data_IF_011659044875
#
_entry.id   IF_011659044875
#
_cell.length_a   1.000
_cell.length_b   1.000
_cell.length_c   1.000
_cell.angle_alpha   90.00
_cell.angle_beta   90.00
_cell.angle_gamma   90.00
#
_symmetry.space_group_name_H-M   'P 1'
#
loop_
_entity.id
_entity.type
_entity.pdbx_description
1 polymer ?
#
# COMPACT_ATOMS: atom_id res chain seq x y z
N UNK A 1 -5.22 0.73 -10.35
CA UNK A 1 -5.39 -0.55 -9.72
C UNK A 1 -4.19 -0.29 -8.51
N UNK A 2 -4.56 -1.33 -7.12
CA UNK A 2 -3.71 -1.06 -6.20
C UNK A 2 -2.55 -1.44 -6.17
N UNK A 3 -2.06 -2.44 -7.02
CA UNK A 3 -0.92 -3.41 -7.27
C UNK A 3 0.44 -2.85 -7.10
N UNK A 4 0.49 -1.61 -8.25
CA UNK A 4 1.38 -0.47 -7.98
C UNK A 4 2.38 0.10 -7.32
N UNK A 5 1.89 -0.09 -5.81
CA UNK A 5 2.17 0.78 -4.82
C UNK A 5 2.89 -0.49 -3.62
N UNK A 6 3.77 0.42 -2.54
CA UNK A 6 4.19 -0.78 -1.62
C UNK A 6 3.65 0.50 -0.28
N UNK A 7 3.42 -0.11 0.61
CA UNK A 7 2.48 0.06 1.92
C UNK A 7 4.17 0.05 2.96
N UNK A 8 4.36 1.29 3.72
CA UNK A 8 5.04 0.62 4.77
C UNK A 8 4.15 0.65 6.29
N UNK A 9 4.10 0.16 7.13
CA UNK A 9 4.01 -0.11 8.54
C UNK A 9 5.09 0.51 9.68
N UNK A 10 4.67 1.31 10.53
CA UNK A 10 5.44 0.76 11.76
C UNK A 10 4.94 -0.63 12.41
N UNK A 11 5.92 -0.72 13.44
CA UNK A 11 5.73 -1.93 13.82
C UNK A 11 4.16 -2.29 14.74
N UNK A 12 3.91 -1.17 15.29
CA UNK A 12 2.50 -1.90 15.84
C UNK A 12 1.34 -1.93 14.97
N UNK A 13 1.68 -0.76 13.56
CA UNK A 13 0.81 -1.12 12.22
C UNK A 13 0.64 -2.29 11.68
N UNK A 14 1.78 -3.02 11.39
CA UNK A 14 2.30 -4.35 11.01
C UNK A 14 1.56 -5.54 11.93
N UNK A 15 1.74 -5.17 13.27
CA UNK A 15 1.10 -5.92 13.88
C UNK A 15 -0.45 -6.34 14.21
N UNK A 16 -1.26 -4.87 14.02
CA UNK A 16 -2.36 -5.08 13.82
C UNK A 16 -2.79 -5.74 12.27
N UNK A 17 -2.08 -5.25 11.64
CA UNK A 17 -2.13 -5.83 9.92
C UNK A 17 -1.85 -7.83 10.37
N UNK A 18 -1.05 -8.41 10.39
CA UNK A 18 -0.72 -9.38 11.27
C UNK A 18 -1.67 -10.52 11.73
N UNK A 19 -2.41 -9.41 12.74
CA UNK A 19 -3.89 -9.89 13.53
C UNK A 19 -4.61 -10.45 12.48
N UNK A 20 -4.83 -9.53 11.58
CA UNK A 20 -6.48 -9.54 10.66
C UNK A 20 -6.12 -10.24 10.01
N UNK A 21 -4.90 -10.76 9.20
CA UNK A 21 -4.29 -11.69 8.48
C UNK A 21 -4.95 -13.13 8.96
N UNK A 22 -4.16 -13.42 10.03
CA UNK A 22 -4.40 -14.22 10.97
C UNK A 22 -5.98 -14.74 11.63
N UNK A 23 -6.80 -13.79 11.56
CA UNK A 23 -7.73 -14.40 11.54
C UNK A 23 -9.04 -14.10 10.16
N UNK A 24 -8.57 -14.03 9.36
CA UNK A 24 -8.85 -14.75 8.08
C UNK A 24 -8.99 -16.41 7.89
N UNK A 25 -10.19 -16.65 7.34
CA UNK A 25 -10.71 -18.46 7.07
C UNK A 25 -9.44 -19.63 6.62
N UNK A 26 -8.93 -19.73 6.95
CA UNK A 26 -7.70 -20.51 6.78
C UNK A 26 -7.49 -21.57 5.80
N UNK A 27 -9.32 -22.23 6.29
CA UNK A 27 -10.02 -23.33 5.12
C UNK A 27 -10.48 -23.43 4.14
N UNK A 28 -9.73 -22.17 3.21
CA UNK A 28 -10.11 -21.51 1.91
C UNK A 28 -8.67 -21.46 1.32
N UNK A 29 -8.52 -22.63 0.10
CA UNK A 29 -7.21 -22.28 -0.43
C UNK A 29 -6.76 -20.70 -1.23
N UNK A 30 -7.70 -20.20 -1.07
CA UNK A 30 -7.18 -18.42 -2.01
C UNK A 30 -6.85 -17.81 -0.29
N UNK A 31 -7.08 -17.80 0.41
CA UNK A 31 -7.05 -17.19 1.77
C UNK A 31 -6.09 -17.36 1.89
N UNK A 32 -5.40 -18.70 1.69
CA UNK A 32 -4.08 -19.63 2.10
C UNK A 32 -2.94 -19.02 1.56
N UNK A 33 -3.13 -19.01 -0.01
CA UNK A 33 -2.38 -18.26 -1.15
C UNK A 33 -1.91 -17.40 -0.73
N UNK A 34 -3.24 -16.24 -0.60
CA UNK A 34 -3.01 -14.43 -0.29
C UNK A 34 -2.30 -14.57 1.14
N UNK A 35 -2.71 -14.72 2.08
CA UNK A 35 -1.67 -14.41 3.32
C UNK A 35 -0.27 -15.03 3.01
N UNK A 36 0.26 -15.98 2.61
CA UNK A 36 0.90 -16.45 2.64
C UNK A 36 2.30 -15.50 1.43
N UNK A 37 1.57 -15.32 0.25
CA UNK A 37 2.44 -14.31 -0.80
C UNK A 37 2.51 -13.39 -0.66
N UNK A 38 1.56 -12.38 0.50
CA UNK A 38 1.30 -11.10 1.18
C UNK A 38 2.77 -10.89 2.15
N UNK A 39 2.76 -12.13 2.92
CA UNK A 39 3.71 -12.03 4.15
C UNK A 39 5.10 -12.58 3.42
N UNK A 40 5.55 -13.43 2.61
CA UNK A 40 6.36 -13.33 1.67
C UNK A 40 7.18 -12.53 1.32
N UNK A 41 6.02 -11.62 0.71
CA UNK A 41 6.84 -10.29 0.06
C UNK A 41 7.04 -9.00 0.87
N UNK A 42 6.97 -9.42 2.56
CA UNK A 42 7.09 -8.27 3.65
C UNK A 42 8.29 -8.31 3.65
N UNK A 43 9.32 -6.89 4.15
CA UNK A 43 10.32 -6.91 4.53
C UNK A 43 10.42 -5.97 5.52
N UNK A 44 11.39 -6.51 6.40
CA UNK A 44 11.67 -5.05 7.35
C UNK A 44 12.82 -4.17 7.22
N UNK A 45 12.83 -3.29 7.08
CA UNK A 45 13.40 -2.25 6.90
C UNK A 45 13.87 -0.94 7.99
N UNK A 46 15.39 -0.79 7.84
CA UNK A 46 15.67 0.14 9.20
C UNK A 46 16.06 1.55 8.56
N UNK A 47 15.69 2.32 9.39
CA UNK A 47 15.63 3.86 9.17
C UNK A 47 16.86 4.64 9.40
N UNK A 48 17.95 5.11 8.60
CA UNK A 48 18.92 5.12 9.40
C UNK A 48 18.54 7.17 10.07
N UNK A 49 19.88 6.96 10.90
CA UNK A 49 19.92 8.74 11.65
C UNK A 49 19.24 9.89 10.92
N UNK A 50 19.81 9.44 9.34
CA UNK A 50 19.34 11.11 8.62
C UNK A 50 17.75 10.75 7.63
N UNK A 51 17.20 9.89 8.65
CA UNK A 51 15.40 9.30 8.15
C UNK A 51 15.58 8.69 6.33
N UNK A 52 16.68 8.32 6.45
CA UNK A 52 16.61 7.56 5.23
C UNK A 52 16.01 6.05 5.23
N UNK A 53 15.66 4.95 4.40
CA UNK A 53 15.95 3.43 4.48
C UNK A 53 15.71 3.22 3.13
N UNK A 54 16.13 1.91 2.47
CA UNK A 54 16.60 1.58 1.57
C UNK A 54 15.81 0.19 1.03
N UNK A 55 14.99 0.67 0.06
CA UNK A 55 13.65 -0.43 -0.36
C UNK A 55 14.39 -1.60 -0.95
N UNK A 56 14.11 -2.90 -0.88
CA UNK A 56 14.46 -3.62 -1.39
C UNK A 56 13.90 -3.80 -3.02
N UNK A 57 14.94 -4.54 -3.66
CA UNK A 57 15.19 -4.29 -5.30
C UNK A 57 13.70 -5.13 -5.86
N UNK A 58 13.29 -5.93 -5.08
CA UNK A 58 12.10 -6.81 -5.46
C UNK A 58 10.50 -5.91 -5.33
N UNK A 59 10.96 -5.18 -4.25
CA UNK A 59 9.66 -4.11 -4.22
C UNK A 59 9.86 -3.43 -4.63
N UNK A 60 10.65 -2.34 -5.18
CA UNK A 60 11.28 -1.43 -6.08
C UNK A 60 10.60 -1.79 -7.43
N UNK A 61 11.15 -2.90 -8.13
CA UNK A 61 10.65 -3.65 -9.04
C UNK A 61 8.77 -3.62 -9.04
N UNK A 62 8.55 -4.23 -8.65
CA UNK A 62 6.86 -4.73 -8.33
C UNK A 62 5.88 -3.65 -8.68
N UNK A 63 6.37 -2.58 -7.83
CA UNK A 63 6.14 -1.33 -7.53
C UNK A 63 6.10 -0.23 -8.72
N UNK A 64 6.81 -0.62 -9.46
CA UNK A 64 7.91 0.39 -10.75
C UNK A 64 8.47 1.24 -10.00
N UNK A 65 9.00 1.01 -9.12
CA UNK A 65 9.50 2.42 -8.72
C UNK A 65 11.26 2.86 -9.18
N UNK A 66 11.29 4.32 -9.79
CA UNK A 66 12.84 4.67 -10.61
C UNK A 66 12.80 5.78 -9.15
N UNK A 67 13.56 6.79 -10.07
CA UNK A 67 14.28 7.57 -9.57
C UNK A 67 13.19 8.87 -8.21
N UNK A 68 11.95 9.17 -9.41
CA UNK A 68 10.87 9.78 -8.76
C UNK A 68 9.76 9.24 -8.27
N UNK A 69 9.59 9.09 -6.67
CA UNK A 69 8.32 8.49 -6.20
C UNK A 69 7.59 9.28 -5.17
N UNK A 70 6.76 8.52 -4.94
CA UNK A 70 5.09 9.61 -4.29
C UNK A 70 4.94 9.34 -2.76
N UNK A 71 5.32 9.93 -1.44
CA UNK A 71 4.60 9.60 -0.75
C UNK A 71 3.36 9.52 -0.26
N UNK A 72 2.34 9.10 0.14
CA UNK A 72 1.05 9.04 1.03
C UNK A 72 0.65 8.73 2.02
N UNK A 73 0.38 9.32 2.89
CA UNK A 73 -0.70 9.30 3.92
C UNK A 73 -1.63 9.01 3.70
N UNK A 74 -1.84 7.19 4.11
CA UNK A 74 -3.53 6.72 4.39
C UNK A 74 -3.69 6.33 5.41
N UNK A 75 -5.05 5.91 6.02
CA UNK A 75 -5.35 5.36 7.54
C UNK A 75 -4.47 4.30 7.68
N UNK A 76 -3.98 4.24 8.43
CA UNK A 76 -3.15 3.42 9.37
C UNK A 76 -1.72 3.45 8.73
N UNK A 77 -1.12 3.24 7.55
CA UNK A 77 -0.13 3.55 6.61
C UNK A 77 0.48 4.17 5.57
N UNK A 78 1.38 4.07 5.27
CA UNK A 78 2.20 5.41 4.26
C UNK A 78 2.25 4.12 2.87
N UNK A 79 2.11 4.99 1.79
CA UNK A 79 2.03 4.43 0.23
C UNK A 79 3.17 4.84 -0.42
N UNK A 80 3.44 4.11 -0.82
CA UNK A 80 5.20 4.59 -2.06
C UNK A 80 4.36 4.16 -3.23
N UNK A 81 4.65 5.36 -4.00
CA UNK A 81 4.22 5.00 -5.21
C UNK A 81 5.47 5.71 -6.51
N UNK A 82 5.22 5.19 -7.96
CA UNK A 82 6.06 5.71 -8.86
C UNK A 82 5.20 6.88 -9.04
N UNK A 83 6.28 7.98 -9.25
CA UNK A 83 5.67 9.28 -9.85
C UNK A 83 4.77 8.84 -10.93
N UNK A 84 4.86 8.49 -12.26
CA UNK A 84 4.27 8.05 -13.15
C UNK A 84 2.69 7.37 -12.80
N UNK A 85 2.95 6.54 -12.05
CA UNK A 85 1.43 5.45 -11.60
C UNK A 85 0.55 6.77 -10.78
N UNK A 86 1.51 7.28 -9.67
CA UNK A 86 0.51 8.33 -9.34
C UNK A 86 -0.24 9.11 -10.00
N UNK A 87 0.66 9.71 -10.89
CA UNK A 87 0.23 10.92 -11.98
C UNK A 87 -0.82 10.51 -12.81
N UNK A 88 -0.90 9.24 -12.85
CA UNK A 88 -2.22 8.48 -13.62
C UNK A 88 -3.41 8.11 -13.11
N UNK A 89 -3.12 7.60 -11.83
CA UNK A 89 -4.03 7.80 -10.66
C UNK A 89 -5.01 9.16 -10.54
N UNK A 90 -4.18 10.19 -10.33
CA UNK A 90 -5.15 11.43 -9.81
C UNK A 90 -5.78 12.03 -10.91
N UNK A 91 -4.91 11.92 -12.50
CA UNK A 91 -5.79 11.60 -13.48
C UNK A 91 -6.94 11.32 -13.65
N UNK A 92 -7.58 9.90 -13.54
CA UNK A 92 -8.17 9.41 -13.44
C UNK A 92 -9.03 9.30 -12.45
N UNK A 93 -8.82 9.65 -10.62
CA UNK A 93 -9.82 10.73 -10.03
C UNK A 93 -10.35 11.85 -10.18
N UNK A 94 -9.62 12.77 -11.05
CA UNK A 94 -10.10 13.84 -11.42
C UNK A 94 -10.95 13.76 -11.81
N UNK A 95 -11.38 13.09 -13.37
CA UNK A 95 -12.31 12.39 -14.32
C UNK A 95 -13.98 12.14 -13.16
N UNK A 96 -13.39 11.73 -12.26
CA UNK A 96 -14.65 10.73 -11.49
C UNK A 96 -14.77 11.36 -10.25
N UNK A 97 -14.22 12.57 -9.94
CA UNK A 97 -14.01 13.27 -8.39
C UNK A 97 -15.84 13.82 -7.88
N UNK A 98 -16.57 13.94 -9.07
CA UNK A 98 -17.84 14.40 -9.08
C UNK A 98 -18.60 13.53 -8.22
N UNK A 99 -18.46 12.13 -8.84
CA UNK A 99 -19.22 11.01 -8.68
C UNK A 99 -18.70 10.23 -7.39
N UNK A 100 -17.57 10.64 -6.64
CA UNK A 100 -16.81 10.15 -5.82
C UNK A 100 -16.93 11.13 -5.16
N UNK A 101 -17.27 12.09 -5.07
CA UNK A 101 -17.95 12.80 -4.00
C UNK A 101 -19.17 12.82 -3.50
N UNK A 102 -20.71 12.89 -4.04
CA UNK A 102 -21.43 12.55 -4.46
C UNK A 102 -22.09 11.23 -3.34
N UNK A 103 -21.02 10.06 -3.71
CA UNK A 103 -21.11 8.92 -3.01
C UNK A 103 -20.27 8.94 -1.37
N UNK A 104 -19.57 9.76 -1.11
CA UNK A 104 -18.72 10.34 -0.01
C UNK A 104 -19.96 10.68 0.99
N UNK A 105 -20.53 11.91 0.26
CA UNK A 105 -21.61 12.68 0.99
C UNK A 105 -23.16 11.87 1.51
N UNK A 106 -23.40 10.77 0.14
CA UNK A 106 -24.36 9.62 1.20
C UNK A 106 -23.72 8.82 2.25
N UNK A 107 -22.44 8.68 2.04
CA UNK A 107 -21.93 8.26 3.62
C UNK A 107 -21.96 9.15 4.85
N UNK A 108 -22.20 10.37 4.82
CA UNK A 108 -22.19 11.10 5.61
C UNK A 108 -20.74 11.86 6.10
N UNK A 109 -19.92 12.64 4.86
CA UNK A 109 -18.31 12.63 4.92
C UNK A 109 -18.56 13.80 4.18
#
# INVERSE_FOLDING_TARGET
>A
SDVYKRQVYDNAGWTAFEEKLQAMPISRKDTRMFVRHFLAGAAEVEVDKQGRALIPSKLREFAELTKDVVLVGAAGHIEIWSQERWDALEEEAEESMEDIAERMDDLGL
#
